data_IF_800626510438
#
_entry.id   IF_800626510438
#
_cell.length_a   1.000
_cell.length_b   1.000
_cell.length_c   1.000
_cell.angle_alpha   90.00
_cell.angle_beta   90.00
_cell.angle_gamma   90.00
#
_symmetry.space_group_name_H-M   'P 1'
#
loop_
_entity.id
_entity.type
_entity.pdbx_description
1 polymer ?
#
# COMPACT_ATOMS: atom_id res chain seq x y z
N UNK A 1 24.70 -9.28 17.54
CA UNK A 1 23.66 -10.66 18.20
C UNK A 1 22.66 -10.14 17.16
N UNK A 2 21.87 -11.43 16.01
CA UNK A 2 21.12 -11.00 15.35
C UNK A 2 19.67 -11.30 15.88
N UNK A 3 18.67 -9.93 15.43
CA UNK A 3 17.53 -10.24 16.12
C UNK A 3 16.28 -10.83 15.66
N UNK A 4 15.69 -11.60 17.09
CA UNK A 4 14.57 -12.57 17.02
C UNK A 4 13.32 -12.00 16.22
N UNK A 5 12.64 -12.63 15.14
CA UNK A 5 11.75 -12.03 14.64
C UNK A 5 10.89 -13.62 14.75
N UNK A 6 9.56 -13.33 15.27
CA UNK A 6 8.36 -14.19 15.15
C UNK A 6 7.75 -14.41 14.12
N UNK A 7 7.87 -15.77 13.31
CA UNK A 7 7.53 -16.18 12.27
C UNK A 7 6.25 -16.84 12.19
N UNK A 8 5.30 -16.36 11.19
CA UNK A 8 3.89 -17.09 11.41
C UNK A 8 3.52 -17.14 9.72
N UNK A 9 2.74 -18.15 9.49
CA UNK A 9 1.90 -18.44 8.02
C UNK A 9 0.03 -18.24 8.71
N UNK A 10 -0.47 -17.34 7.60
CA UNK A 10 -1.63 -16.78 8.30
C UNK A 10 -3.00 -17.52 7.57
N UNK A 11 -2.60 -18.20 6.59
CA UNK A 11 -3.20 -19.29 5.56
C UNK A 11 -3.80 -18.79 4.60
N UNK A 12 -5.05 -18.99 4.25
CA UNK A 12 -5.63 -18.45 3.49
C UNK A 12 -6.79 -17.24 3.91
N UNK A 13 -7.02 -16.20 3.72
CA UNK A 13 -8.17 -15.60 4.24
C UNK A 13 -8.81 -14.85 3.17
N UNK A 14 -9.93 -13.83 3.31
CA UNK A 14 -10.31 -13.05 2.93
C UNK A 14 -9.32 -11.65 2.47
N UNK A 15 -9.12 -11.02 1.31
CA UNK A 15 -8.71 -9.54 1.58
C UNK A 15 -9.39 -8.91 2.31
N UNK A 16 -10.26 -7.99 3.13
CA UNK A 16 -10.62 -7.36 4.08
C UNK A 16 -10.26 -8.45 5.87
N UNK A 17 -10.30 -9.48 5.92
CA UNK A 17 -9.95 -10.44 7.07
C UNK A 17 -7.99 -10.20 7.14
N UNK A 18 -7.89 -10.11 5.89
CA UNK A 18 -6.03 -9.55 6.26
C UNK A 18 -5.40 -8.40 6.31
N UNK A 19 -6.41 -7.28 5.65
CA UNK A 19 -6.11 -6.45 5.79
C UNK A 19 -6.26 -5.49 7.72
N UNK A 20 -7.63 -6.25 8.21
CA UNK A 20 -7.75 -6.54 9.56
C UNK A 20 -6.99 -6.38 10.32
N UNK A 21 -6.55 -7.76 10.20
CA UNK A 21 -5.03 -8.63 10.78
C UNK A 21 -4.01 -7.77 11.01
N UNK A 22 -3.96 -7.10 9.54
CA UNK A 22 -2.52 -6.13 9.85
C UNK A 22 -2.63 -4.92 10.85
N UNK A 23 -3.96 -3.97 10.56
CA UNK A 23 -4.20 -3.34 11.54
C UNK A 23 -3.80 -3.84 13.02
N UNK A 24 -4.24 -5.09 13.04
CA UNK A 24 -4.58 -5.05 14.60
C UNK A 24 -3.06 -5.47 15.40
N UNK A 25 -2.29 -6.25 14.09
CA UNK A 25 -0.73 -6.37 14.46
C UNK A 25 -0.12 -5.27 14.62
N UNK A 26 -0.63 -4.18 14.13
CA UNK A 26 0.43 -2.76 14.02
C UNK A 26 0.07 -2.17 15.44
N UNK A 27 -1.71 -2.23 16.07
CA UNK A 27 -1.96 -1.94 17.16
C UNK A 27 -1.48 -2.85 18.69
N UNK A 28 -1.60 -4.13 18.28
CA UNK A 28 -0.74 -5.01 18.85
C UNK A 28 0.52 -4.50 19.44
N UNK A 29 1.39 -4.26 18.33
CA UNK A 29 2.96 -4.56 18.32
C UNK A 29 2.78 -2.91 18.97
N UNK A 30 2.74 -1.48 18.74
CA UNK A 30 2.69 -0.79 19.39
C UNK A 30 2.41 -0.90 21.05
N UNK A 31 1.43 -1.55 21.14
CA UNK A 31 0.80 -1.53 22.79
C UNK A 31 1.66 -2.66 23.31
N UNK A 32 2.96 -3.41 22.82
CA UNK A 32 3.57 -4.49 23.21
C UNK A 32 3.34 -5.82 23.74
N UNK A 33 2.30 -5.60 22.91
CA UNK A 33 1.37 -6.94 22.91
C UNK A 33 1.63 -8.36 22.14
N UNK A 34 2.74 -7.76 20.85
CA UNK A 34 3.19 -9.18 20.05
C UNK A 34 4.59 -8.58 19.52
N UNK A 35 5.49 -9.20 19.65
CA UNK A 35 6.98 -9.17 19.31
C UNK A 35 7.18 -8.59 17.76
N UNK A 36 7.74 -8.56 17.60
CA UNK A 36 8.45 -8.14 15.64
C UNK A 36 8.06 -9.28 15.18
N UNK A 37 7.41 -8.93 13.82
CA UNK A 37 6.61 -10.17 13.46
C UNK A 37 6.81 -10.32 11.53
N UNK A 38 7.50 -11.70 11.41
CA UNK A 38 7.29 -11.65 9.72
C UNK A 38 6.00 -12.74 9.84
N UNK A 39 5.09 -12.34 8.62
CA UNK A 39 4.13 -13.51 8.53
C UNK A 39 3.83 -13.37 7.01
N UNK A 40 3.65 -14.92 6.33
CA UNK A 40 3.34 -14.85 5.24
C UNK A 40 1.68 -14.80 5.55
N UNK A 41 0.81 -14.58 4.33
CA UNK A 41 -0.31 -14.70 3.68
C UNK A 41 -0.79 -15.06 2.29
N UNK A 42 -2.20 -15.59 2.09
CA UNK A 42 -2.97 -15.74 1.16
C UNK A 42 -4.03 -14.97 1.29
N UNK A 43 -4.73 -14.48 -0.57
CA UNK A 43 -5.81 -13.87 -0.38
C UNK A 43 -6.89 -15.06 -1.03
N UNK A 44 -7.92 -14.82 -0.60
CA UNK A 44 -9.26 -15.18 -1.65
C UNK A 44 -9.02 -14.16 -2.83
N UNK A 45 -9.71 -14.45 -4.07
CA UNK A 45 -9.33 -13.31 -5.27
C UNK A 45 -10.34 -11.75 -4.63
N UNK A 46 -9.11 -10.92 -4.44
CA UNK A 46 -9.80 -9.68 -4.10
C UNK A 46 -9.39 -8.66 -4.52
N UNK A 47 -9.56 -7.42 -4.72
CA UNK A 47 -9.06 -6.12 -5.76
C UNK A 47 -9.25 -5.11 -4.56
N UNK A 48 -7.67 -4.82 -4.17
CA UNK A 48 -7.32 -3.99 -3.17
C UNK A 48 -7.06 -2.63 -3.47
N UNK A 49 -7.37 -1.70 -3.18
CA UNK A 49 -7.33 -0.46 -3.36
C UNK A 49 -6.23 0.18 -2.33
N UNK A 50 -5.62 1.55 -2.28
CA UNK A 50 -4.83 2.14 -1.18
C UNK A 50 -5.64 3.23 -0.63
N UNK A 51 -5.21 3.31 0.89
CA UNK A 51 -5.90 3.64 2.04
C UNK A 51 -6.34 5.50 1.21
N UNK A 52 -5.64 6.14 0.27
CA UNK A 52 -5.88 7.42 -0.45
C UNK A 52 -6.70 7.14 -1.77
N UNK A 53 -7.05 5.92 -1.80
CA UNK A 53 -7.33 5.99 -3.85
C UNK A 53 -8.64 6.02 -3.80
N UNK A 54 -9.68 6.59 -4.79
CA UNK A 54 -10.64 6.67 -5.19
C UNK A 54 -10.93 5.85 -5.54
N UNK A 55 -12.29 4.75 -4.76
CA UNK A 55 -12.77 3.50 -5.36
C UNK A 55 -13.36 3.47 -6.96
N UNK A 56 -14.20 4.22 -7.11
CA UNK A 56 -14.82 4.26 -7.96
C UNK A 56 -13.65 4.75 -9.50
N UNK A 57 -12.15 5.25 -9.32
CA UNK A 57 -11.45 5.17 -9.90
C UNK A 57 -10.40 4.28 -10.85
N UNK A 58 -10.47 3.24 -9.31
CA UNK A 58 -9.56 2.11 -9.52
C UNK A 58 -10.16 0.60 -9.93
N UNK A 59 -11.46 0.73 -9.25
CA UNK A 59 -11.38 -1.27 -9.62
C UNK A 59 -13.42 -0.64 -10.35
N UNK A 60 -13.38 -1.66 -11.31
CA UNK A 60 -14.80 -1.62 -11.69
C UNK A 60 -15.25 -2.66 -11.02
N UNK A 61 -16.19 -1.89 -10.04
CA UNK A 61 -17.47 -2.55 -9.22
C UNK A 61 -18.30 -4.18 -9.78
N UNK A 62 -18.28 -3.35 -10.99
CA UNK A 62 -19.70 -4.67 -11.28
C UNK A 62 -18.65 -6.01 -11.91
N UNK A 63 -18.00 -5.77 -11.96
CA UNK A 63 -16.85 -6.23 -12.84
C UNK A 63 -16.16 -7.43 -11.69
N UNK A 64 -16.02 -6.69 -10.71
CA UNK A 64 -15.69 -7.90 -8.98
C UNK A 64 -16.60 -8.20 -8.87
N UNK A 65 -17.77 -7.28 -8.77
CA UNK A 65 -18.98 -8.72 -8.30
C UNK A 65 -19.49 -10.16 -8.82
N UNK A 66 -19.70 -9.27 -10.45
CA UNK A 66 -19.82 -10.66 -11.46
C UNK A 66 -18.64 -12.10 -10.86
N UNK A 67 -17.75 -11.84 -10.60
CA UNK A 67 -16.19 -12.48 -10.86
C UNK A 67 -16.39 -13.32 -9.18
N UNK A 68 -17.02 -12.45 -8.36
CA UNK A 68 -16.65 -12.89 -6.74
C UNK A 68 -15.25 -12.49 -6.27
N UNK A 69 -15.01 -11.24 -7.10
CA UNK A 69 -13.81 -10.67 -6.14
C UNK A 69 -13.97 -9.75 -5.86
N UNK A 70 -13.30 -9.84 -4.42
CA UNK A 70 -13.77 -9.02 -3.06
C UNK A 70 -12.89 -7.36 -3.19
N UNK A 71 -14.07 -6.47 -3.15
CA UNK A 71 -13.50 -4.93 -2.82
C UNK A 71 -12.22 -4.65 -1.78
N UNK A 72 -11.82 -4.76 -1.46
CA UNK A 72 -10.89 -4.00 -0.10
C UNK A 72 -10.31 -2.86 -0.13
N UNK A 73 -10.16 -1.73 0.72
CA UNK A 73 -9.49 -0.77 1.20
C UNK A 73 -8.44 -1.05 2.18
N UNK A 74 -7.34 -0.85 1.40
CA UNK A 74 -5.78 -1.11 2.66
C UNK A 74 -5.84 0.03 3.67
N UNK A 75 -5.48 -0.08 4.86
CA UNK A 75 -5.05 0.64 5.82
C UNK A 75 -3.56 1.53 5.89
N UNK A 76 -2.59 0.41 4.32
CA UNK A 76 -1.40 1.34 3.88
C UNK A 76 -2.00 1.82 2.41
N UNK A 77 -1.35 2.69 2.07
CA UNK A 77 -0.92 3.59 1.25
C UNK A 77 -0.57 2.55 -0.09
N UNK A 78 -0.31 3.19 -1.62
CA UNK A 78 0.08 3.17 -2.43
C UNK A 78 -1.23 2.55 -3.64
N UNK A 79 -0.92 2.12 -4.65
CA UNK A 79 -2.13 1.94 -5.74
C UNK A 79 -2.97 0.38 -5.87
N UNK A 80 -3.77 0.68 -6.45
CA UNK A 80 -4.37 -0.57 -6.83
C UNK A 80 -3.71 -1.51 -7.12
N UNK A 81 -4.15 -2.95 -6.78
CA UNK A 81 -3.57 -4.02 -6.78
C UNK A 81 -4.28 -5.38 -6.97
N UNK A 82 -4.64 -6.73 -7.54
CA UNK A 82 -5.49 -7.88 -7.33
C UNK A 82 -4.34 -8.82 -7.08
N UNK A 83 -4.64 -9.76 -5.77
CA UNK A 83 -4.62 -10.35 -5.14
C UNK A 83 -5.24 -11.71 -4.97
N UNK A 84 -4.71 -12.68 -5.18
CA UNK A 84 -5.73 -14.27 -5.49
C UNK A 84 -4.18 -15.37 -4.74
N UNK A 85 -4.78 -16.73 -5.27
CA UNK A 85 -4.03 -18.11 -4.18
C UNK A 85 -2.85 -18.10 -5.23
N UNK A 86 -2.70 -17.17 -6.31
CA UNK A 86 -1.70 -17.63 -7.59
C UNK A 86 -0.39 -17.29 -6.81
N UNK A 87 -0.71 -16.03 -5.79
CA UNK A 87 0.37 -15.00 -5.18
C UNK A 87 0.54 -15.24 -3.55
N UNK A 88 1.60 -15.09 -3.29
CA UNK A 88 2.00 -14.76 -1.68
C UNK A 88 2.34 -13.35 -1.14
N UNK A 89 1.44 -13.14 -0.32
CA UNK A 89 1.51 -12.03 0.52
C UNK A 89 2.88 -12.26 1.33
N UNK A 90 3.34 -11.06 1.96
CA UNK A 90 3.84 -11.23 3.03
C UNK A 90 3.70 -9.91 3.90
N UNK A 91 3.85 -10.13 5.47
CA UNK A 91 4.00 -8.57 5.73
C UNK A 91 5.12 -8.84 6.96
N UNK A 92 5.94 -7.25 7.37
CA UNK A 92 7.02 -7.58 8.64
C UNK A 92 6.22 -6.29 9.39
N UNK A 93 6.26 -6.80 10.51
CA UNK A 93 5.51 -5.43 11.62
C UNK A 93 6.90 -5.52 13.00
N UNK A 94 7.18 -4.73 12.88
CA UNK A 94 8.54 -4.65 13.83
C UNK A 94 8.72 -3.09 14.61
N UNK A 95 9.78 -3.04 15.21
CA UNK A 95 9.94 -1.68 15.46
C UNK A 95 10.87 -0.96 14.72
N UNK A 96 10.62 -0.02 13.96
CA UNK A 96 11.70 0.92 12.93
C UNK A 96 13.04 0.68 12.99
N UNK A 97 13.53 0.85 14.40
CA UNK A 97 14.82 1.78 14.77
C UNK A 97 15.58 0.32 14.76
N UNK A 98 14.95 -0.86 14.44
CA UNK A 98 15.97 -1.90 14.42
C UNK A 98 17.06 -1.86 12.59
N UNK A 99 16.03 -1.03 12.00
CA UNK A 99 16.07 -0.85 10.45
C UNK A 99 17.21 -0.05 10.52
N UNK A 100 17.24 0.79 11.31
CA UNK A 100 18.64 1.98 11.24
C UNK A 100 18.48 3.00 10.33
N UNK A 101 17.40 3.23 10.14
CA UNK A 101 16.95 4.47 9.62
C UNK A 101 15.57 5.66 9.62
N UNK A 102 15.49 6.16 9.90
CA UNK A 102 13.61 7.03 10.17
C UNK A 102 13.38 7.48 9.05
N UNK A 103 13.83 7.48 7.65
CA UNK A 103 13.54 7.19 6.31
C UNK A 103 12.84 6.29 5.96
N UNK A 104 11.50 6.90 5.73
CA UNK A 104 10.16 5.68 4.54
C UNK A 104 10.70 4.99 3.32
N UNK A 105 11.62 6.01 2.57
CA UNK A 105 12.28 5.37 1.66
C UNK A 105 13.66 4.73 1.62
N UNK A 106 14.58 4.87 2.78
CA UNK A 106 15.53 4.01 3.13
C UNK A 106 15.18 2.83 3.47
N UNK A 107 13.77 2.48 4.78
CA UNK A 107 13.16 1.64 4.87
C UNK A 107 13.11 0.36 3.64
N UNK A 108 12.33 0.86 2.76
CA UNK A 108 11.92 0.58 1.98
C UNK A 108 12.58 0.08 0.97
N UNK A 109 13.69 0.22 0.61
CA UNK A 109 15.32 0.07 -0.23
C UNK A 109 16.30 -1.01 0.67
N UNK A 110 16.34 -1.03 1.86
CA UNK A 110 16.41 -1.75 2.58
C UNK A 110 15.51 -3.28 2.70
N UNK A 111 14.65 -3.24 2.96
CA UNK A 111 13.73 -4.61 3.05
C UNK A 111 13.40 -5.16 1.89
N UNK A 112 13.18 -4.25 0.62
CA UNK A 112 13.34 -4.72 -0.80
C UNK A 112 14.39 -5.35 -0.97
N UNK A 113 16.00 -4.91 -0.94
CA UNK A 113 16.98 -5.56 -1.11
C UNK A 113 17.05 -6.95 -0.41
N UNK A 114 16.97 -7.16 0.66
CA UNK A 114 16.93 -8.12 1.42
C UNK A 114 15.69 -8.95 0.81
N UNK A 115 14.71 -8.97 0.40
CA UNK A 115 13.57 -10.04 -0.27
C UNK A 115 14.09 -10.01 -1.67
N UNK A 116 14.53 -9.36 -2.47
CA UNK A 116 15.39 -9.39 -3.59
C UNK A 116 16.67 -10.24 -3.42
N UNK A 117 17.53 -10.20 -2.48
CA UNK A 117 18.10 -11.47 -2.28
C UNK A 117 18.05 -12.60 -2.46
N UNK A 118 16.96 -12.99 -1.08
CA UNK A 118 16.64 -14.03 -1.13
C UNK A 118 15.84 -14.47 -2.36
N UNK A 119 15.17 -14.07 -3.39
CA UNK A 119 14.11 -14.36 -4.45
C UNK A 119 15.49 -14.91 -5.48
N UNK A 120 16.25 -14.01 -5.57
CA UNK A 120 17.74 -14.20 -6.16
C UNK A 120 18.45 -15.65 -6.42
N UNK A 121 18.14 -16.08 -5.14
CA UNK A 121 18.10 -17.41 -4.69
C UNK A 121 17.86 -18.89 -5.56
N UNK A 122 16.68 -18.51 -5.87
CA UNK A 122 15.76 -19.64 -7.12
C UNK A 122 16.26 -19.65 -8.02
N UNK A 123 17.57 -18.46 -8.72
CA UNK A 123 17.73 -19.09 -9.92
C UNK A 123 16.92 -17.23 -10.65
N UNK A 124 17.20 -16.64 -10.43
CA UNK A 124 16.15 -15.30 -10.61
C UNK A 124 17.61 -13.96 -10.63
N UNK A 125 17.59 -13.17 -11.40
CA UNK A 125 18.39 -11.93 -10.74
C UNK A 125 17.34 -10.67 -10.05
N UNK A 126 16.81 -11.04 -9.10
CA UNK A 126 15.98 -9.81 -8.79
C UNK A 126 16.08 -9.33 -8.31
N UNK A 127 16.29 -7.89 -8.72
CA UNK A 127 16.79 -6.59 -7.76
C UNK A 127 15.82 -5.50 -7.24
N UNK A 128 15.89 -4.59 -6.39
CA UNK A 128 15.26 -3.62 -6.29
C UNK A 128 14.93 -2.52 -7.27
N UNK A 129 13.41 -2.32 -7.53
CA UNK A 129 13.16 -1.67 -8.32
C UNK A 129 12.69 0.42 -7.82
N UNK A 130 13.77 1.17 -7.56
CA UNK A 130 13.19 2.20 -6.81
C UNK A 130 11.61 2.43 -7.47
N UNK A 131 11.19 3.51 -6.16
CA UNK A 131 9.65 3.52 -5.34
C UNK A 131 9.75 2.65 -4.37
N UNK A 132 9.37 1.29 -5.13
CA UNK A 132 8.68 0.10 -3.80
C UNK A 132 8.48 -1.06 -4.95
N UNK A 133 9.56 -1.52 -5.63
CA UNK A 133 9.18 -2.53 -6.53
C UNK A 133 10.61 -3.66 -6.55
N UNK A 134 9.77 -5.07 -6.23
CA UNK A 134 11.27 -5.60 -6.80
C UNK A 134 11.04 -6.01 -8.14
N UNK A 135 12.19 -6.42 -9.15
CA UNK A 135 12.05 -6.72 -10.71
C UNK A 135 13.10 -7.38 -10.90
N UNK A 136 12.81 -8.45 -12.18
CA UNK A 136 13.64 -9.07 -12.97
C UNK A 136 13.92 -8.71 -14.34
N UNK A 137 14.93 -8.45 -15.07
CA UNK A 137 14.88 -7.90 -16.30
C UNK A 137 13.86 -6.40 -17.03
N UNK A 138 13.69 -5.84 -15.48
CA UNK A 138 12.82 -4.69 -15.61
C UNK A 138 11.49 -4.95 -15.79
N UNK A 139 11.28 -6.20 -15.56
CA UNK A 139 9.59 -6.71 -15.26
C UNK A 139 9.18 -6.91 -13.70
N UNK A 140 8.50 -6.39 -13.19
CA UNK A 140 8.12 -6.48 -11.84
C UNK A 140 7.53 -7.85 -11.16
N UNK A 141 8.15 -8.49 -10.58
CA UNK A 141 7.57 -9.60 -9.48
C UNK A 141 7.20 -9.58 -8.48
N UNK A 142 7.46 -8.33 -7.63
CA UNK A 142 7.01 -8.44 -6.32
C UNK A 142 6.12 -6.36 -6.52
N UNK A 143 5.05 -6.42 -5.85
CA UNK A 143 4.84 -4.70 -5.14
C UNK A 143 4.87 -4.64 -3.72
N UNK A 144 5.32 -3.78 -3.09
CA UNK A 144 5.91 -3.45 -1.43
C UNK A 144 5.21 -1.99 -1.41
N UNK A 145 5.09 -2.14 -0.13
CA UNK A 145 4.50 -0.67 0.62
C UNK A 145 4.53 -1.12 2.09
N UNK A 146 4.77 0.68 2.56
CA UNK A 146 4.53 0.17 4.47
C UNK A 146 4.40 1.35 4.88
N UNK A 147 3.83 1.90 6.01
CA UNK A 147 3.94 2.68 7.20
C UNK A 147 4.33 2.73 8.39
N UNK A 148 4.66 3.65 8.60
CA UNK A 148 4.85 3.63 10.41
C UNK A 148 3.83 4.60 10.84
N UNK A 149 3.52 4.15 12.25
CA UNK A 149 3.22 4.89 13.70
C UNK A 149 3.80 5.22 14.39
N UNK A 150 4.45 6.19 14.93
CA UNK A 150 5.53 6.18 16.16
C UNK A 150 6.68 5.17 15.54
N UNK A 151 7.08 3.83 16.66
CA UNK A 151 8.01 3.05 16.16
C UNK A 151 7.70 1.94 15.61
N UNK A 152 6.59 1.89 15.53
CA UNK A 152 5.78 0.48 14.88
C UNK A 152 6.07 1.03 13.23
N UNK A 153 6.64 -0.29 12.54
CA UNK A 153 6.38 -0.24 10.96
C UNK A 153 5.73 -1.40 10.74
N UNK A 154 4.72 -1.63 9.62
CA UNK A 154 4.23 -2.28 9.12
C UNK A 154 4.92 -2.22 7.44
N UNK A 155 5.36 -3.24 6.85
CA UNK A 155 5.77 -3.23 5.65
C UNK A 155 5.35 -4.95 5.04
N UNK A 156 4.77 -4.67 3.73
CA UNK A 156 4.45 -5.80 3.37
C UNK A 156 4.34 -5.98 2.05
N UNK A 157 4.50 -6.82 1.09
CA UNK A 157 4.88 -7.23 -0.37
C UNK A 157 4.13 -8.34 -0.49
N UNK A 158 4.32 -8.70 -2.00
CA UNK A 158 3.31 -9.48 -2.82
C UNK A 158 4.43 -10.06 -3.61
N UNK A 159 4.40 -11.73 -3.20
CA UNK A 159 5.12 -12.38 -4.52
C UNK A 159 4.48 -12.89 -5.93
N UNK A 160 4.46 -12.49 -6.95
CA UNK A 160 3.81 -13.25 -8.31
C UNK A 160 4.39 -14.30 -8.97
N UNK A 161 3.74 -15.05 -8.23
CA UNK A 161 4.17 -16.70 -8.65
C UNK A 161 3.40 -17.47 -9.58
N UNK A 162 2.31 -16.85 -10.06
CA UNK A 162 1.01 -17.55 -11.38
C UNK A 162 0.16 -16.63 -10.94
N UNK A 163 0.50 -15.37 -11.46
CA UNK A 163 -0.96 -14.21 -11.63
C UNK A 163 -1.61 -14.58 -12.93
N UNK A 164 -2.57 -14.20 -12.68
CA UNK A 164 -3.93 -14.00 -13.86
C UNK A 164 -3.94 -12.38 -14.17
N UNK A 165 -3.27 -12.32 -15.14
CA UNK A 165 -3.32 -11.10 -15.52
C UNK A 165 -5.09 -10.69 -15.96
N UNK A 166 -5.68 -11.29 -16.38
CA UNK A 166 -7.26 -11.32 -17.42
C UNK A 166 -8.05 -11.19 -16.37
N UNK A 167 -8.25 -11.55 -15.07
CA UNK A 167 -8.86 -11.03 -13.77
C UNK A 167 -8.60 -9.43 -13.53
N UNK A 168 -6.90 -9.90 -13.20
CA UNK A 168 -6.57 -8.30 -12.97
C UNK A 168 -6.79 -7.17 -13.81
N UNK A 169 -6.74 -7.06 -15.25
CA UNK A 169 -7.36 -6.40 -16.30
C UNK A 169 -8.66 -5.99 -16.17
N UNK A 170 -9.37 -7.10 -15.87
CA UNK A 170 -11.10 -7.36 -15.85
C UNK A 170 -11.35 -6.43 -14.73
N UNK A 171 -10.96 -6.29 -13.32
CA UNK A 171 -11.34 -5.39 -12.30
C UNK A 171 -10.60 -4.38 -11.78
N UNK A 172 -9.87 -4.46 -12.52
CA UNK A 172 -8.36 -2.82 -12.31
C UNK A 172 -8.95 -1.92 -13.39
N UNK A 173 -9.36 -0.67 -12.84
CA UNK A 173 -9.20 0.62 -13.72
C UNK A 173 -7.46 0.96 -14.05
N UNK A 174 -7.05 0.35 -14.86
CA UNK A 174 -5.47 0.82 -15.12
C UNK A 174 -5.22 2.10 -16.09
N UNK A 175 -4.95 3.19 -15.26
CA UNK A 175 -5.04 4.24 -16.19
C UNK A 175 -4.28 4.21 -17.33
N UNK A 176 -4.85 5.05 -18.39
CA UNK A 176 -4.68 5.14 -19.78
C UNK A 176 -2.90 5.24 -20.15
N UNK A 177 -2.50 5.84 -19.17
CA UNK A 177 -0.58 6.07 -19.21
C UNK A 177 -0.12 5.23 -18.98
N UNK A 178 -0.86 4.05 -17.99
CA UNK A 178 -0.45 3.00 -17.62
C UNK A 178 -1.06 2.01 -18.70
N UNK A 179 -1.38 2.30 -19.87
CA UNK A 179 -1.90 1.33 -20.92
C UNK A 179 -1.16 1.79 -22.10
N UNK A 180 -0.13 1.85 -22.38
CA UNK A 180 0.06 2.24 -23.45
C UNK A 180 0.02 1.06 -24.57
N UNK A 181 -0.81 0.78 -25.60
CA UNK A 181 -1.85 0.00 -26.23
C UNK A 181 -1.98 -1.59 -25.88
N UNK A 182 -3.75 -1.07 -25.90
CA UNK A 182 -4.59 -2.47 -25.39
C UNK A 182 -4.16 -3.94 -25.88
N UNK A 183 -3.03 -4.09 -25.93
CA UNK A 183 -2.60 -5.63 -25.93
C UNK A 183 -2.19 -6.02 -24.39
N UNK A 184 -2.51 -7.62 -24.12
CA UNK A 184 -2.51 -8.19 -22.95
C UNK A 184 -0.55 -8.29 -23.25
N UNK A 185 -0.05 -8.51 -24.14
CA UNK A 185 1.31 -8.30 -24.71
C UNK A 185 2.21 -7.18 -23.75
N UNK A 186 1.34 -5.94 -23.54
CA UNK A 186 2.24 -4.63 -22.87
C UNK A 186 1.88 -4.46 -21.15
N UNK A 187 0.51 -5.61 -20.77
CA UNK A 187 1.07 -5.59 -19.31
C UNK A 187 2.13 -6.71 -18.77
N UNK A 188 2.28 -7.86 -19.81
CA UNK A 188 3.32 -8.51 -19.57
C UNK A 188 4.61 -7.89 -19.62
N UNK A 189 5.06 -6.52 -20.74
CA UNK A 189 5.76 -6.09 -20.78
C UNK A 189 6.89 -5.17 -19.13
N UNK A 190 5.73 -5.24 -18.11
CA UNK A 190 5.98 -4.66 -17.18
C UNK A 190 6.14 -5.56 -15.59
N UNK A 191 5.07 -6.29 -15.48
CA UNK A 191 4.79 -7.52 -14.69
C UNK A 191 5.15 -8.86 -15.37
N UNK A 192 6.05 -9.94 -14.47
CA UNK A 192 6.02 -11.02 -14.40
C UNK A 192 5.91 -12.07 -13.49
N UNK A 193 6.13 -13.07 -13.73
CA UNK A 193 5.79 -14.04 -12.44
C UNK A 193 7.47 -15.19 -11.99
N UNK A 194 6.84 -15.87 -11.10
CA UNK A 194 8.21 -16.29 -10.71
C UNK A 194 7.99 -17.91 -11.89
N UNK A 195 6.49 -18.80 -11.70
CA UNK A 195 6.69 -19.43 -12.97
C UNK A 195 7.19 -19.32 -14.44
N UNK A 196 6.90 -18.09 -14.98
CA UNK A 196 7.08 -17.46 -16.00
C UNK A 196 8.56 -17.45 -16.21
N UNK A 197 9.17 -16.88 -15.16
CA UNK A 197 10.35 -16.92 -14.99
C UNK A 197 11.36 -18.47 -15.00
N UNK A 198 11.04 -19.00 -14.43
CA UNK A 198 11.74 -20.40 -13.93
C UNK A 198 11.62 -21.45 -14.79
N UNK A 199 10.24 -21.56 -15.63
CA UNK A 199 9.82 -22.42 -16.52
C UNK A 199 9.05 -23.23 -15.72
N UNK A 200 8.80 -23.18 -14.16
CA UNK A 200 7.95 -24.32 -13.41
C UNK A 200 7.18 -23.41 -12.14
N UNK A 201 6.22 -23.51 -11.64
CA UNK A 201 5.97 -23.02 -10.62
C UNK A 201 6.70 -23.41 -9.11
N UNK A 202 7.27 -22.48 -8.75
CA UNK A 202 7.69 -22.98 -7.14
C UNK A 202 7.02 -22.97 -6.01
N UNK A 203 6.76 -23.84 -5.36
CA UNK A 203 6.00 -24.39 -3.65
C UNK A 203 6.15 -22.99 -3.41
N UNK A 204 5.29 -22.96 -2.25
CA UNK A 204 5.11 -21.96 -1.24
C UNK A 204 6.14 -22.20 -0.09
N UNK A 205 6.68 -23.47 0.27
CA UNK A 205 7.87 -23.32 0.86
C UNK A 205 8.81 -23.18 0.67
N UNK A 206 9.42 -23.28 -0.74
CA UNK A 206 10.61 -22.92 -1.68
C UNK A 206 11.01 -21.24 -1.66
N UNK A 207 9.57 -20.46 -1.99
CA UNK A 207 9.33 -19.43 -1.97
C UNK A 207 9.77 -18.82 -0.31
N UNK A 208 9.07 -19.34 0.44
CA UNK A 208 9.31 -18.70 1.95
C UNK A 208 10.81 -18.42 2.42
N UNK A 209 11.35 -20.60 2.38
CA UNK A 209 12.70 -20.21 2.55
C UNK A 209 13.42 -19.55 1.95
N UNK A 210 13.70 -19.61 0.65
CA UNK A 210 14.48 -18.16 -0.06
C UNK A 210 14.44 -16.60 0.62
N UNK A 211 12.83 -16.51 0.84
CA UNK A 211 12.62 -14.94 1.49
C UNK A 211 13.58 -14.81 2.68
N UNK A 212 12.97 -15.59 3.94
CA UNK A 212 13.66 -15.66 5.15
C UNK A 212 15.41 -15.62 5.10
N UNK A 213 16.38 -16.66 4.03
CA UNK A 213 17.40 -16.33 3.80
C UNK A 213 17.77 -15.07 3.59
N UNK A 214 17.25 -14.82 2.58
CA UNK A 214 17.67 -12.99 2.10
C UNK A 214 17.10 -12.18 3.41
N UNK A 215 16.16 -11.97 4.57
CA UNK A 215 16.01 -11.32 5.61
C UNK A 215 17.53 -11.87 6.61
N UNK A 216 17.90 -13.06 6.80
CA UNK A 216 18.94 -13.59 8.22
C UNK A 216 20.19 -12.53 7.21
N UNK A 217 19.95 -12.59 5.40
CA UNK A 217 21.56 -12.55 4.99
C UNK A 217 21.88 -10.92 4.96
N UNK A 218 20.87 -9.87 4.62
CA UNK A 218 21.04 -8.66 4.42
C UNK A 218 20.30 -7.93 6.13
N UNK A 219 19.38 -8.14 6.64
CA UNK A 219 18.78 -7.48 7.86
C UNK A 219 19.50 -8.17 9.43
N UNK A 220 20.21 -9.63 9.24
CA UNK A 220 20.30 -10.21 10.42
C UNK A 220 19.46 -10.17 11.48
N UNK A 221 18.18 -10.63 10.76
CA UNK A 221 17.14 -11.84 11.52
C UNK A 221 17.28 -13.00 11.73
N UNK A 222 16.82 -13.41 12.68
CA UNK A 222 16.57 -14.82 12.88
C UNK A 222 15.16 -14.97 13.14
N UNK A 223 14.83 -16.21 13.23
CA UNK A 223 13.32 -16.51 12.72
C UNK A 223 12.94 -18.13 14.11
N UNK A 224 11.63 -17.54 14.85
CA UNK A 224 11.33 -18.15 16.27
C UNK A 224 9.90 -18.63 15.28
N UNK A 225 9.48 -19.55 14.76
CA UNK A 225 8.02 -20.62 14.53
C UNK A 225 7.14 -19.79 16.14
N UNK A 226 5.87 -19.00 15.04
CA UNK A 226 5.40 -18.94 16.27
C UNK A 226 3.58 -19.17 15.19
N UNK A 227 2.45 -18.26 16.07
CA UNK A 227 1.22 -18.34 15.79
C UNK A 227 0.68 -16.86 15.98
N UNK A 228 -0.53 -16.47 15.40
CA UNK A 228 -0.71 -15.42 15.87
C UNK A 228 -2.06 -15.57 17.55
N UNK A 229 -1.88 -15.02 18.59
CA UNK A 229 -2.30 -14.14 19.70
C UNK A 229 -3.88 -14.31 19.37
N UNK A 230 -4.27 -15.27 20.65
CA UNK A 230 -5.73 -14.72 20.64
C UNK A 230 -6.17 -13.27 21.02
N UNK A 231 -5.07 -12.00 21.50
CA UNK A 231 -5.51 -10.71 21.49
C UNK A 231 -5.34 -10.27 20.14
N UNK A 232 -4.29 -10.43 19.26
CA UNK A 232 -4.39 -9.76 17.98
C UNK A 232 -5.56 -10.18 16.74
N UNK A 233 -5.86 -11.72 17.13
CA UNK A 233 -6.78 -12.44 16.21
C UNK A 233 -8.38 -11.81 16.85
N UNK A 234 -8.52 -11.60 18.27
CA UNK A 234 -9.51 -10.88 18.80
C UNK A 234 -9.53 -9.44 18.20
N UNK A 235 -8.40 -8.69 18.19
CA UNK A 235 -8.61 -7.45 17.90
C UNK A 235 -8.68 -7.01 16.15
N UNK A 236 -8.26 -8.43 15.36
CA UNK A 236 -8.51 -8.59 13.96
C UNK A 236 -10.07 -8.64 13.67
N UNK A 237 -10.39 -9.40 14.61
CA UNK A 237 -11.81 -9.70 14.39
C UNK A 237 -12.93 -8.42 14.16
N UNK A 238 -12.24 -7.88 15.69
CA UNK A 238 -13.21 -6.66 16.10
C UNK A 238 -12.87 -5.28 15.01
N UNK A 239 -11.97 -5.31 14.49
CA UNK A 239 -11.44 -4.28 13.11
C UNK A 239 -12.68 -4.52 12.04
N UNK A 240 -12.31 -5.67 12.02
CA UNK A 240 -12.88 -6.96 10.34
C UNK A 240 -14.62 -6.48 10.61
N UNK A 241 -15.02 -6.34 11.76
CA UNK A 241 -16.72 -6.70 12.06
C UNK A 241 -16.94 -5.04 12.48
N UNK A 242 -16.58 -4.20 12.94
CA UNK A 242 -16.93 -2.57 13.06
C UNK A 242 -16.35 -2.04 12.09
N UNK A 243 -14.93 -1.51 11.11
CA UNK A 243 -15.10 -1.02 10.51
C UNK A 243 -14.04 -1.56 9.39
N UNK A 244 -13.03 -2.19 9.20
CA UNK A 244 -12.37 -2.35 8.11
C UNK A 244 -12.93 -3.89 6.93
N UNK A 245 -13.81 -4.32 7.73
CA UNK A 245 -14.81 -5.21 6.79
C UNK A 245 -15.79 -4.89 6.10
N UNK A 246 -15.93 -3.61 6.62
CA UNK A 246 -17.71 -3.26 6.02
C UNK A 246 -17.28 -2.42 4.12
N UNK A 247 -18.55 -2.29 3.99
CA UNK A 247 -18.54 -1.49 2.41
C UNK A 247 -18.43 -0.28 2.91
N UNK A 248 -18.85 0.16 4.22
CA UNK A 248 -18.71 2.04 4.52
C UNK A 248 -17.02 2.18 4.75
N UNK A 249 -16.49 1.59 5.39
CA UNK A 249 -14.56 1.67 4.64
C UNK A 249 -13.96 1.28 3.50
N UNK A 250 -14.62 0.28 2.80
CA UNK A 250 -14.58 0.55 1.61
C UNK A 250 -14.96 1.34 0.39
N UNK A 251 -15.84 2.24 0.58
CA UNK A 251 -16.57 3.34 -0.22
C UNK A 251 -15.91 5.04 0.86
N UNK A 252 -15.27 4.86 1.83
CA UNK A 252 -14.90 5.37 2.70
C UNK A 252 -14.52 7.12 1.83
N UNK A 253 -13.91 6.81 0.42
CA UNK A 253 -13.32 7.81 -0.97
C UNK A 253 -13.61 7.17 -1.81
N UNK A 254 -15.08 7.33 -2.33
CA UNK A 254 -15.77 6.79 -3.51
C UNK A 254 -16.38 8.28 -4.28
N UNK A 255 -15.75 8.50 -5.57
CA UNK A 255 -16.66 9.33 -6.20
C UNK A 255 -16.41 10.92 -5.58
N UNK A 256 -15.49 11.43 -5.00
CA UNK A 256 -15.55 12.83 -4.34
C UNK A 256 -16.19 13.95 -5.16
N UNK A 257 -15.82 13.93 -6.66
CA UNK A 257 -16.39 14.80 -7.56
C UNK A 257 -17.66 14.57 -7.96
N UNK A 258 -18.20 13.51 -7.41
CA UNK A 258 -19.76 13.68 -7.77
C UNK A 258 -20.53 15.16 -7.22
N UNK A 259 -20.08 15.68 -6.15
CA UNK A 259 -21.15 16.35 -5.36
C UNK A 259 -20.92 18.06 -6.19
N UNK A 260 -22.09 19.13 -6.34
CA UNK A 260 -22.02 20.06 -6.68
C UNK A 260 -20.66 21.11 -6.33
N UNK A 261 -19.87 21.63 -6.81
CA UNK A 261 -19.25 22.73 -6.77
C UNK A 261 -17.50 22.10 -6.17
N UNK A 262 -17.08 21.23 -6.79
CA UNK A 262 -15.94 20.19 -6.46
C UNK A 262 -15.38 20.94 -7.82
N UNK A 263 -14.22 21.28 -7.45
CA UNK A 263 -13.10 21.85 -8.23
C UNK A 263 -12.29 20.57 -8.13
N UNK A 264 -11.57 19.80 -9.43
CA UNK A 264 -10.35 18.73 -9.59
C UNK A 264 -9.06 19.10 -10.08
N UNK A 265 -8.04 19.37 -9.25
CA UNK A 265 -6.73 19.63 -9.77
C UNK A 265 -5.78 17.95 -9.63
N UNK A 266 -4.89 18.25 -10.44
CA UNK A 266 -3.85 17.11 -10.33
C UNK A 266 -2.38 17.99 -10.20
N UNK A 267 -1.11 17.06 -9.45
CA UNK A 267 0.38 17.62 -9.34
C UNK A 267 0.42 17.46 -10.92
N UNK A 268 1.69 17.59 -10.99
CA UNK A 268 2.36 17.49 -12.82
C UNK A 268 2.48 15.67 -12.55
N UNK A 269 2.95 15.40 -11.71
CA UNK A 269 2.98 13.91 -12.20
C UNK A 269 1.96 13.05 -12.60
N UNK A 270 0.50 13.75 -11.90
CA UNK A 270 -0.56 13.30 -12.39
C UNK A 270 -1.25 11.83 -11.21
N UNK A 271 0.07 11.58 -9.93
CA UNK A 271 -0.65 10.55 -9.15
C UNK A 271 -1.09 11.15 -8.02
N UNK A 272 -1.09 12.48 -7.95
CA UNK A 272 -2.11 13.19 -7.09
C UNK A 272 -3.38 14.05 -7.52
N UNK A 273 -4.41 14.20 -7.22
CA UNK A 273 -5.04 14.73 -7.53
C UNK A 273 -6.03 15.37 -6.22
N UNK A 274 -6.34 16.71 -6.07
CA UNK A 274 -6.93 17.72 -5.12
C UNK A 274 -8.47 17.86 -5.46
N UNK A 275 -9.44 17.28 -4.81
CA UNK A 275 -10.46 17.41 -4.70
C UNK A 275 -11.40 18.39 -3.78
N UNK A 276 -11.39 20.12 -4.40
CA UNK A 276 -11.35 21.07 -3.62
C UNK A 276 -12.84 21.81 -3.72
N UNK A 277 -13.65 22.36 -2.72
CA UNK A 277 -14.85 23.08 -2.27
C UNK A 277 -14.17 24.46 -2.05
N UNK A 278 -14.73 25.24 -2.11
CA UNK A 278 -14.47 26.63 -1.83
C UNK A 278 -15.83 27.04 -0.56
N UNK A 279 -15.68 28.18 -0.23
CA UNK A 279 -16.66 28.82 0.93
C UNK A 279 -17.61 29.27 -0.14
N UNK A 280 -18.37 28.51 -0.52
CA UNK A 280 -19.25 29.66 -1.79
C UNK A 280 -18.32 29.85 -3.48
N UNK A 281 -19.49 30.64 -4.15
CA UNK A 281 -18.88 31.15 -5.33
C UNK A 281 -18.58 32.24 -5.35
N UNK A 282 -17.90 33.42 -4.92
CA UNK A 282 -16.88 34.37 -4.01
C UNK A 282 -15.92 34.84 -3.36
N UNK A 283 -15.76 33.26 -2.62
CA UNK A 283 -14.62 33.32 -1.55
C UNK A 283 -13.60 33.06 -1.72
N UNK A 284 -12.28 33.76 -1.18
CA UNK A 284 -11.01 32.93 -1.18
C UNK A 284 -10.67 31.81 -0.44
N UNK A 285 -11.38 31.19 0.58
CA UNK A 285 -11.68 30.39 1.19
C UNK A 285 -11.93 28.48 1.08
N UNK A 286 -10.67 27.88 1.59
CA UNK A 286 -11.28 26.26 1.36
C UNK A 286 -12.15 25.87 2.37
N UNK A 287 -13.28 25.70 2.09
CA UNK A 287 -14.34 24.37 2.66
C UNK A 287 -13.76 23.29 3.02
N UNK A 288 -13.81 22.56 2.15
CA UNK A 288 -12.84 21.12 2.13
C UNK A 288 -11.82 20.82 1.30
N UNK A 289 -11.41 20.26 1.44
CA UNK A 289 -9.96 19.21 0.38
C UNK A 289 -10.11 17.97 0.51
N UNK A 290 -10.17 16.91 -0.21
CA UNK A 290 -10.10 15.84 -0.43
C UNK A 290 -8.91 15.15 -1.89
N UNK A 291 -7.85 14.66 -0.50
CA UNK A 291 -6.59 13.68 -1.70
C UNK A 291 -6.62 12.91 -1.55
N UNK A 292 -6.70 12.61 -3.14
CA UNK A 292 -6.61 10.95 -4.07
C UNK A 292 -5.52 10.53 -4.84
N UNK A 293 -5.00 9.42 -4.74
CA UNK A 293 -3.84 9.07 -5.53
C UNK A 293 -3.32 7.34 -5.07
N UNK A 294 -1.79 7.31 -5.31
CA UNK A 294 -0.87 6.29 -5.64
C UNK A 294 0.24 6.95 -4.20
N UNK A 295 -0.74 7.39 -2.74
CA UNK A 295 0.11 8.20 -1.75
C UNK A 295 0.51 7.05 -1.08
N UNK A 296 1.98 7.44 -0.76
CA UNK A 296 2.88 7.02 0.29
C UNK A 296 3.30 8.00 1.08
N UNK A 297 2.36 7.75 2.52
CA UNK A 297 2.55 8.89 3.55
C UNK A 297 2.39 8.25 4.84
N UNK A 298 3.69 8.06 6.19
CA UNK A 298 3.65 8.15 7.22
C UNK A 298 3.10 9.16 8.68
N UNK A 299 2.46 8.86 9.56
CA UNK A 299 1.36 7.49 9.22
C UNK A 299 -0.11 7.68 8.09
N UNK A 300 -0.19 6.92 7.92
CA UNK A 300 -1.54 7.50 6.60
C UNK A 300 -2.79 8.43 7.28
N UNK A 301 -3.05 8.61 8.43
CA UNK A 301 -4.06 9.47 9.05
C UNK A 301 -3.41 10.94 8.93
N UNK A 302 -1.98 11.08 8.42
CA UNK A 302 -1.42 12.37 8.41
C UNK A 302 -2.12 13.33 7.13
N UNK A 303 -2.62 12.54 6.44
CA UNK A 303 -3.41 13.00 4.97
C UNK A 303 -4.45 14.05 5.42
N UNK A 304 -5.48 12.94 6.28
CA UNK A 304 -6.63 13.34 6.94
C UNK A 304 -6.87 14.57 7.46
N UNK A 305 -5.84 14.36 8.34
CA UNK A 305 -5.18 15.94 9.10
C UNK A 305 -4.71 17.13 8.71
N UNK A 306 -4.07 16.42 7.80
CA UNK A 306 -4.04 17.86 6.46
C UNK A 306 -4.96 18.45 5.63
N UNK A 307 -5.72 17.67 5.45
CA UNK A 307 -6.98 18.26 4.82
C UNK A 307 -8.22 18.91 6.08
N UNK A 308 -8.06 18.25 7.16
CA UNK A 308 -8.38 19.12 8.28
C UNK A 308 -8.09 20.22 8.47
N UNK A 309 -6.55 20.80 8.69
CA UNK A 309 -6.49 21.74 9.05
C UNK A 309 -5.79 22.84 7.80
N UNK A 310 -6.57 22.22 6.69
CA UNK A 310 -6.63 23.61 5.27
C UNK A 310 -7.75 24.32 5.70
N UNK A 311 -8.78 23.42 6.17
CA UNK A 311 -10.50 24.24 6.54
C UNK A 311 -10.34 25.44 6.78
N UNK A 312 -11.03 26.06 6.51
CA UNK A 312 -10.88 27.83 6.22
C UNK A 312 -9.61 28.76 6.06
N UNK A 313 -8.55 28.22 5.48
CA UNK A 313 -7.52 28.50 4.98
C UNK A 313 -7.72 29.22 3.46
N UNK A 314 -7.24 30.75 3.33
CA UNK A 314 -7.15 31.12 2.11
C UNK A 314 -6.43 30.76 1.41
N UNK A 315 -6.96 31.12 0.05
CA UNK A 315 -5.95 30.18 -1.13
C UNK A 315 -4.57 31.20 -1.30
N UNK A 316 -4.37 32.46 -0.87
CA UNK A 316 -3.20 32.53 -0.80
C UNK A 316 -2.43 32.12 0.48
N UNK A 317 -3.08 31.59 1.02
CA UNK A 317 -1.93 31.27 2.49
C UNK A 317 -1.90 29.52 1.97
N UNK A 318 -1.93 29.02 1.34
CA UNK A 318 -1.88 27.70 1.15
C UNK A 318 -0.49 27.41 0.95
N UNK A 319 0.29 27.88 0.39
CA UNK A 319 1.92 27.38 0.62
C UNK A 319 2.51 27.24 1.89
N UNK A 320 2.05 28.58 2.49
CA UNK A 320 2.42 28.71 3.93
C UNK A 320 2.22 27.80 4.77
N UNK A 321 0.63 27.59 4.76
CA UNK A 321 0.10 26.31 5.69
C UNK A 321 0.47 25.31 5.07
N UNK A 322 0.39 24.79 4.55
CA UNK A 322 1.42 23.33 3.91
C UNK A 322 2.50 23.56 4.20
N UNK A 323 3.29 24.34 3.89
CA UNK A 323 4.70 23.83 4.84
C UNK A 323 4.59 23.85 5.89
N UNK A 324 4.25 24.81 6.62
CA UNK A 324 4.10 24.95 8.22
C UNK A 324 3.36 23.48 8.89
N UNK A 325 2.31 22.49 7.81
CA UNK A 325 2.17 21.56 8.50
C UNK A 325 2.92 20.21 8.20
N UNK A 326 3.80 20.34 6.99
CA UNK A 326 4.98 19.29 6.81
C UNK A 326 5.98 19.19 7.62
N UNK A 327 6.50 20.56 8.23
CA UNK A 327 7.39 21.12 8.65
C UNK A 327 7.75 20.57 10.37
N UNK A 328 6.35 19.65 10.70
CA UNK A 328 5.89 18.81 11.94
C UNK A 328 7.24 17.52 11.83
N UNK A 329 8.12 17.18 12.76
CA UNK A 329 8.62 16.09 13.04
C UNK A 329 7.45 15.07 12.99
N UNK A 330 8.24 13.59 12.53
CA UNK A 330 7.64 12.23 12.08
C UNK A 330 6.33 12.42 11.07
N UNK A 331 6.85 13.55 9.80
CA UNK A 331 5.64 13.09 8.70
C UNK A 331 7.07 12.57 7.71
N UNK A 332 6.55 11.05 6.86
CA UNK A 332 7.41 10.83 5.99
C UNK A 332 6.57 10.69 4.50
N UNK A 333 7.19 10.68 3.81
CA UNK A 333 6.20 9.99 2.38
C UNK A 333 7.68 9.50 1.08
N UNK A 334 7.03 8.67 0.35
CA UNK A 334 7.35 8.37 -0.80
C UNK A 334 6.87 8.84 -2.09
N UNK A 335 8.02 9.64 -3.37
CA UNK A 335 7.86 9.98 -4.25
C UNK A 335 7.02 11.14 -4.40
N UNK A 336 6.69 11.98 -2.98
CA UNK A 336 5.95 12.92 -2.92
C UNK A 336 6.28 14.41 -2.05
N UNK A 337 6.49 15.72 -2.48
CA UNK A 337 6.74 16.30 -1.91
C UNK A 337 5.70 17.88 -1.67
N UNK A 338 5.66 17.97 -0.06
CA UNK A 338 4.79 19.23 0.46
C UNK A 338 4.07 19.92 -0.15
N UNK A 339 4.82 20.82 -1.43
CA UNK A 339 4.65 21.23 -2.93
C UNK A 339 3.87 20.82 -3.74
N UNK A 340 3.71 19.69 -3.76
CA UNK A 340 3.01 18.81 -4.68
C UNK A 340 1.48 19.24 -4.06
N UNK A 341 1.06 18.61 -2.83
CA UNK A 341 0.01 18.99 -2.22
C UNK A 341 -0.42 20.76 -2.93
N UNK A 342 -0.08 21.33 -2.83
CA UNK A 342 -0.82 22.99 -3.25
C UNK A 342 -0.65 23.20 -4.58
N UNK A 343 0.67 22.30 -5.70
CA UNK A 343 0.12 22.23 -6.84
C UNK A 343 -1.14 22.07 -7.48
N UNK A 344 -1.77 20.70 -6.70
CA UNK A 344 -2.70 20.03 -7.39
C UNK A 344 -4.06 20.78 -6.78
N UNK A 345 -4.06 21.21 -5.83
CA UNK A 345 -4.86 22.56 -5.26
C UNK A 345 -5.52 23.34 -5.64
N UNK A 346 -3.76 24.04 -6.51
CA UNK A 346 -3.71 25.56 -7.35
C UNK A 346 -4.67 24.75 -8.44
N UNK A 347 -4.22 24.04 -9.23
CA UNK A 347 -4.16 23.59 -10.13
C UNK A 347 -6.02 23.14 -10.39
N UNK A 348 -6.90 22.77 -9.20
CA UNK A 348 -8.04 22.88 -9.45
C UNK A 348 -8.33 23.88 -9.45
N UNK A 349 -8.17 25.01 -8.47
CA UNK A 349 -8.89 26.36 -8.42
C UNK A 349 -8.96 27.75 -9.24
N UNK A 350 -8.35 27.03 -10.37
CA UNK A 350 -7.52 28.10 -11.71
C UNK A 350 -8.74 28.22 -12.76
#
# INVERSE_FOLDING_TARGET
>A
MPHNVRLMDTGLRSGRENIAHDQAMVDAHAAGKIPDTLKFIQFTPSALIGRHQDLSQELKLDECENRGVQTVRRVSGGGAIYLDQGQIGWGLVCNRKILGSSSLTEITEKICNAVAAGLSTLGIDAQFRPRNDIEVNGQKISGTGGFFDGNTLIFQGTVLVDLDPETMMAVLNVPAHKMEKRDLASAAQRVTSLKSLLGRTPSKGEIQSAMLNGFRDVLDFEFDDGISSDYEEGLAKQYHDEEIGTEEFVADINDPARKADVFVGRNEAGNLKAHVRLEGPKTDRIREVVFTGDIFITPPRILMDFESDLRGTKVEDIDEKTKAFFNKADIGMISLKPVEFTAAIRDAIK
#
